data_IF_276298516852
#
_entry.id   IF_276298516852
#
_cell.length_a   1.000
_cell.length_b   1.000
_cell.length_c   1.000
_cell.angle_alpha   90.00
_cell.angle_beta   90.00
_cell.angle_gamma   90.00
#
_symmetry.space_group_name_H-M   'P 1'
#
loop_
_entity.id
_entity.type
_entity.pdbx_description
1 polymer ?
#
# COMPACT_ATOMS: atom_id res chain seq x y z
N UNK A 1 10.88 -5.35 18.14
CA UNK A 1 10.67 -5.13 16.58
C UNK A 1 9.56 -4.02 15.67
N UNK A 2 10.72 -2.86 15.84
CA UNK A 2 9.82 -1.21 15.48
C UNK A 2 10.58 -0.57 14.12
N UNK A 3 9.50 -0.38 13.01
CA UNK A 3 9.70 -0.27 11.40
C UNK A 3 11.20 0.98 11.56
N UNK A 4 11.18 1.57 12.76
CA UNK A 4 12.55 2.41 12.91
C UNK A 4 13.99 1.82 13.34
N UNK A 5 13.99 0.50 14.04
CA UNK A 5 14.54 -0.02 14.20
C UNK A 5 15.31 -0.70 12.73
N UNK A 6 14.74 -0.93 11.67
CA UNK A 6 14.53 -1.85 10.70
C UNK A 6 15.58 -0.45 9.58
N UNK A 7 14.94 0.65 9.83
CA UNK A 7 15.48 1.81 9.11
C UNK A 7 16.84 1.98 9.29
N UNK A 8 17.14 2.49 10.73
CA UNK A 8 18.41 2.62 11.29
C UNK A 8 19.44 1.11 10.88
N UNK A 9 18.78 -0.05 11.26
CA UNK A 9 19.63 -1.06 10.84
C UNK A 9 20.45 -1.01 9.32
N UNK A 10 19.27 -1.05 8.79
CA UNK A 10 19.63 -0.52 6.82
C UNK A 10 20.55 0.40 6.46
N UNK A 11 20.34 1.87 7.25
CA UNK A 11 21.31 2.63 7.24
C UNK A 11 23.07 2.63 7.70
N UNK A 12 23.06 1.85 8.86
CA UNK A 12 23.77 1.00 9.37
C UNK A 12 25.07 -0.11 8.48
N UNK A 13 24.13 -0.70 7.69
CA UNK A 13 24.61 -1.87 7.16
C UNK A 13 24.30 -1.82 5.60
N UNK A 14 25.08 -0.95 4.47
CA UNK A 14 24.45 -0.79 3.48
C UNK A 14 24.76 -2.21 2.09
N UNK A 15 25.13 -3.01 2.66
CA UNK A 15 24.79 -4.64 2.81
C UNK A 15 23.73 -5.38 1.95
N UNK A 16 22.60 -4.22 3.85
CA UNK A 16 21.25 -5.04 3.63
C UNK A 16 20.08 -4.81 2.88
N UNK A 17 19.47 -5.94 2.89
CA UNK A 17 17.91 -5.47 1.96
C UNK A 17 17.10 -5.77 3.03
N UNK A 18 16.00 -4.69 2.87
CA UNK A 18 14.69 -4.70 3.68
C UNK A 18 13.81 -4.85 3.11
N UNK A 19 12.50 -5.60 3.77
CA UNK A 19 11.53 -5.40 3.06
C UNK A 19 10.17 -4.87 4.31
N UNK A 20 9.57 -3.59 3.89
CA UNK A 20 8.94 -2.50 4.20
C UNK A 20 7.50 -2.64 3.76
N UNK A 21 6.52 -2.51 4.53
CA UNK A 21 5.17 -2.38 3.59
C UNK A 21 4.68 -0.96 3.03
N UNK A 22 4.46 -1.23 1.63
CA UNK A 22 4.80 0.40 1.03
C UNK A 22 3.67 1.35 1.93
N UNK A 23 3.04 1.33 2.83
CA UNK A 23 1.88 2.10 3.35
C UNK A 23 2.68 2.53 4.23
N UNK A 24 4.13 2.12 5.05
CA UNK A 24 4.90 3.13 5.74
C UNK A 24 5.79 4.26 4.85
N UNK A 25 5.74 4.00 3.53
CA UNK A 25 6.16 4.63 2.86
C UNK A 25 5.99 5.57 2.04
N UNK A 26 4.64 5.45 1.61
CA UNK A 26 3.64 5.52 0.45
C UNK A 26 3.63 7.37 0.50
N UNK A 27 4.07 8.21 1.75
CA UNK A 27 3.92 9.36 2.05
C UNK A 27 5.09 9.89 1.64
N UNK A 28 5.76 9.69 0.92
CA UNK A 28 7.43 11.03 0.37
C UNK A 28 7.26 11.98 0.84
N UNK A 29 5.88 12.29 0.66
CA UNK A 29 6.03 14.13 1.14
C UNK A 29 5.99 14.50 2.03
N UNK A 30 5.79 13.59 3.24
CA UNK A 30 5.75 13.82 5.09
C UNK A 30 7.07 13.64 5.00
N UNK A 31 7.74 14.93 5.82
CA UNK A 31 8.95 14.99 6.49
C UNK A 31 9.90 14.05 7.09
N UNK A 32 8.98 13.39 8.54
CA UNK A 32 9.56 12.11 9.01
C UNK A 32 9.78 11.14 7.96
N UNK A 33 8.84 10.82 6.83
CA UNK A 33 9.24 9.48 5.79
C UNK A 33 10.48 9.79 5.16
N UNK A 34 10.77 11.03 4.77
CA UNK A 34 11.40 11.51 3.48
C UNK A 34 13.31 11.54 4.45
N UNK A 35 13.14 11.87 5.76
CA UNK A 35 14.37 11.59 6.67
C UNK A 35 14.36 10.26 6.72
N UNK A 36 13.61 9.42 7.32
CA UNK A 36 13.91 7.44 7.11
C UNK A 36 14.37 7.42 5.89
N UNK A 37 13.80 7.69 4.50
CA UNK A 37 14.16 7.29 3.52
C UNK A 37 15.74 7.93 2.87
N UNK A 38 15.80 9.14 3.57
CA UNK A 38 17.38 9.26 3.36
C UNK A 38 18.98 8.14 3.28
N UNK A 39 19.14 8.52 2.47
CA UNK A 39 20.57 7.14 1.97
C UNK A 39 20.27 6.05 1.89
N UNK A 40 18.41 6.13 1.82
CA UNK A 40 18.14 4.49 1.03
C UNK A 40 17.92 4.47 -0.07
N UNK A 41 17.69 3.98 -0.63
CA UNK A 41 17.46 3.43 -2.36
C UNK A 41 16.07 2.28 -2.70
N UNK A 42 14.88 2.43 -2.82
CA UNK A 42 13.54 1.83 -3.13
C UNK A 42 14.26 1.20 -4.52
N UNK A 43 13.96 -0.20 -4.45
CA UNK A 43 14.51 -1.26 -5.45
C UNK A 43 13.66 -1.48 -6.06
N UNK A 44 13.43 -1.34 -7.51
CA UNK A 44 12.59 -2.03 -8.76
C UNK A 44 12.57 -3.80 -8.04
N UNK A 45 11.63 -3.90 -8.50
CA UNK A 45 12.01 -5.62 -9.07
C UNK A 45 11.27 -5.75 -10.52
N UNK A 46 12.22 -6.71 -11.27
CA UNK A 46 11.96 -7.37 -12.48
C UNK A 46 11.68 -8.56 -11.98
N UNK A 47 10.32 -8.25 -13.04
CA UNK A 47 9.08 -9.34 -13.87
C UNK A 47 8.55 -9.74 -14.90
N UNK A 48 8.29 -11.14 -14.98
CA UNK A 48 7.97 -11.30 -16.11
C UNK A 48 6.46 -11.26 -16.83
N UNK A 49 5.90 -10.11 -17.63
CA UNK A 49 4.50 -10.33 -18.39
C UNK A 49 4.14 -11.46 -18.56
N UNK A 50 2.97 -11.47 -18.84
CA UNK A 50 2.05 -12.39 -19.78
C UNK A 50 3.17 -13.16 -21.04
N UNK A 51 3.51 -12.19 -21.55
CA UNK A 51 4.65 -12.47 -22.74
C UNK A 51 5.96 -12.53 -22.52
N UNK A 52 6.01 -12.92 -21.36
CA UNK A 52 7.82 -13.56 -21.32
C UNK A 52 8.40 -12.60 -21.15
N UNK A 53 7.88 -11.21 -21.60
CA UNK A 53 9.42 -10.07 -21.51
C UNK A 53 9.46 -9.79 -20.11
N UNK A 54 10.63 -8.99 -19.90
CA UNK A 54 10.97 -8.70 -18.26
C UNK A 54 10.27 -7.09 -18.24
N UNK A 55 10.02 -6.78 -17.18
CA UNK A 55 9.45 -5.69 -16.68
C UNK A 55 9.77 -5.27 -15.90
N UNK A 56 10.38 -4.17 -15.61
CA UNK A 56 10.77 -3.43 -14.43
C UNK A 56 10.10 -2.98 -13.84
N UNK A 57 9.62 -2.84 -12.72
CA UNK A 57 8.29 -2.31 -11.82
C UNK A 57 8.46 -1.54 -10.31
N UNK A 58 8.06 -0.71 -10.06
CA UNK A 58 8.57 0.25 -8.60
C UNK A 58 7.41 -0.35 -8.16
N UNK A 59 7.66 -0.42 -6.57
CA UNK A 59 6.37 -0.30 -6.01
C UNK A 59 5.50 1.33 -5.88
N UNK A 60 4.60 0.95 -6.12
CA UNK A 60 3.36 2.09 -6.19
C UNK A 60 2.07 1.42 -6.26
N UNK A 61 1.29 3.16 -5.49
CA UNK A 61 -0.26 2.31 -5.40
C UNK A 61 -0.90 1.88 -6.78
N UNK A 62 -0.49 2.53 -7.87
CA UNK A 62 -0.95 2.38 -9.03
C UNK A 62 -0.39 1.00 -9.65
N UNK A 63 1.07 0.10 -9.62
CA UNK A 63 1.42 -0.94 -10.26
C UNK A 63 0.90 -2.03 -9.15
N UNK A 64 0.67 -1.89 -7.45
CA UNK A 64 0.14 -2.90 -7.16
C UNK A 64 -1.55 -3.51 -7.71
N UNK A 65 -2.49 -1.51 -8.20
CA UNK A 65 -3.64 -1.97 -8.24
C UNK A 65 -3.69 -2.93 -9.55
N UNK A 66 -2.61 -2.45 -10.46
CA UNK A 66 -2.88 -3.12 -11.55
C UNK A 66 -2.38 -4.67 -11.25
N UNK A 67 -1.43 -5.04 -10.50
CA UNK A 67 -0.95 -6.54 -10.54
C UNK A 67 0.00 -6.44 -11.42
N UNK A 68 1.14 -5.27 -11.42
CA UNK A 68 2.09 -5.42 -12.01
C UNK A 68 3.19 -5.91 -11.00
N UNK A 69 3.09 -5.20 -10.01
CA UNK A 69 4.09 -5.70 -8.88
C UNK A 69 4.00 -6.70 -8.38
N UNK A 70 4.99 -7.59 -8.13
CA UNK A 70 4.85 -8.59 -8.23
C UNK A 70 4.90 -9.48 -6.44
N UNK A 71 5.62 -8.58 -5.57
CA UNK A 71 5.07 -8.82 -4.00
C UNK A 71 4.33 -7.88 -3.64
N UNK A 72 2.76 -8.49 -3.75
CA UNK A 72 1.42 -8.02 -3.40
C UNK A 72 1.03 -9.20 -2.24
N UNK A 73 1.49 -7.88 -0.68
CA UNK A 73 0.41 -8.75 0.34
C UNK A 73 -1.23 -8.42 0.99
N UNK A 74 -2.00 -9.01 0.77
CA UNK A 74 -3.19 -8.78 0.51
C UNK A 74 -3.71 -8.82 2.55
N UNK A 75 -4.68 -7.77 2.86
CA UNK A 75 -5.22 -7.97 3.97
C UNK A 75 -6.15 -8.43 3.92
N UNK A 76 -6.00 -9.42 4.98
CA UNK A 76 -7.47 -9.92 4.93
C UNK A 76 -7.94 -9.87 6.11
N UNK A 77 -9.21 -9.90 6.45
CA UNK A 77 -10.54 -9.45 7.65
C UNK A 77 -10.76 -11.03 7.61
N UNK A 78 -10.83 -11.45 9.32
CA UNK A 78 -11.53 -12.53 9.51
C UNK A 78 -12.44 -12.62 10.43
N UNK A 79 -13.78 -12.71 10.92
CA UNK A 79 -14.79 -12.61 11.62
C UNK A 79 -14.74 -13.91 12.07
N UNK A 80 -14.68 -14.30 13.59
CA UNK A 80 -14.70 -15.59 14.12
C UNK A 80 -16.09 -15.53 14.88
N UNK A 81 -16.74 -14.98 15.19
CA UNK A 81 -18.02 -14.22 15.85
C UNK A 81 -19.10 -14.61 14.95
N UNK A 82 -19.27 -15.29 14.07
CA UNK A 82 -20.89 -15.62 13.60
C UNK A 82 -22.12 -16.39 14.79
N UNK A 83 -23.00 -15.06 14.94
CA UNK A 83 -24.07 -14.68 14.05
C UNK A 83 -23.97 -13.19 14.79
N UNK A 84 -22.94 -12.81 15.42
CA UNK A 84 -22.69 -11.00 16.02
C UNK A 84 -22.09 -10.36 14.63
N UNK A 85 -23.77 -9.47 15.11
CA UNK A 85 -23.80 -8.71 13.58
C UNK A 85 -22.72 -7.30 13.97
N UNK A 86 -21.54 -7.05 14.50
CA UNK A 86 -20.86 -6.32 14.91
C UNK A 86 -19.76 -6.44 13.92
N UNK A 87 -19.51 -7.29 13.78
CA UNK A 87 -18.03 -7.77 12.76
C UNK A 87 -18.45 -7.66 11.43
N UNK A 88 -19.89 -8.28 10.88
CA UNK A 88 -20.39 -7.92 9.89
C UNK A 88 -20.57 -6.78 9.32
N UNK A 89 -21.10 -5.51 10.39
CA UNK A 89 -21.47 -4.37 9.99
C UNK A 89 -19.69 -3.45 9.75
N UNK A 90 -19.15 -3.66 10.54
CA UNK A 90 -17.79 -3.23 10.24
C UNK A 90 -17.29 -3.70 8.72
N UNK A 91 -17.12 -5.14 8.59
CA UNK A 91 -16.68 -5.41 7.28
C UNK A 91 -17.32 -4.38 6.11
N UNK A 92 -18.87 -4.40 6.36
CA UNK A 92 -20.03 -3.92 5.33
C UNK A 92 -19.40 -2.15 5.87
N UNK A 93 -18.93 -1.61 6.51
CA UNK A 93 -18.50 -0.80 6.53
C UNK A 93 -17.38 -0.12 5.90
N UNK A 94 -16.19 -1.13 5.67
CA UNK A 94 -15.00 -1.19 4.95
C UNK A 94 -15.05 -1.00 3.52
N UNK A 95 -16.34 -1.66 2.91
CA UNK A 95 -16.65 -1.64 1.32
C UNK A 95 -17.35 -0.73 0.89
N UNK A 96 -17.75 0.55 2.09
CA UNK A 96 -18.37 1.69 1.66
C UNK A 96 -17.36 2.99 1.23
N UNK A 97 -17.52 3.84 -0.22
CA UNK A 97 -16.76 4.60 -0.65
C UNK A 97 -15.71 5.68 0.11
N UNK A 98 -16.25 6.06 1.26
CA UNK A 98 -15.68 6.68 2.71
C UNK A 98 -14.48 5.90 3.12
N UNK A 99 -14.72 4.77 3.41
CA UNK A 99 -13.64 3.99 3.88
C UNK A 99 -12.56 3.06 2.83
N UNK A 100 -12.94 3.41 1.85
CA UNK A 100 -11.97 2.92 0.61
C UNK A 100 -11.29 3.90 0.41
N UNK A 101 -11.69 5.31 0.36
CA UNK A 101 -10.95 6.03 0.14
C UNK A 101 -10.10 6.75 1.13
N UNK A 102 -10.14 6.52 2.81
CA UNK A 102 -9.51 6.28 3.80
C UNK A 102 -8.32 5.39 3.06
N UNK A 103 -8.89 4.13 3.07
CA UNK A 103 -7.48 3.15 2.63
C UNK A 103 -6.80 3.67 1.34
N UNK A 104 -7.51 4.51 0.80
CA UNK A 104 -6.08 4.95 -0.28
C UNK A 104 -5.49 6.12 0.35
N UNK A 105 -5.53 7.22 0.93
CA UNK A 105 -5.17 7.93 1.87
C UNK A 105 -3.98 7.66 2.75
N UNK A 106 -4.12 6.07 3.55
CA UNK A 106 -2.73 5.33 3.86
C UNK A 106 -1.95 4.66 3.04
N UNK A 107 -2.33 4.96 2.08
CA UNK A 107 -1.07 4.22 1.41
C UNK A 107 -1.20 2.81 0.95
N UNK A 108 -2.82 2.37 1.06
CA UNK A 108 -3.10 0.92 0.61
C UNK A 108 -3.72 0.78 -0.64
N UNK A 109 -3.92 -0.04 -1.16
CA UNK A 109 -5.14 -0.61 -2.44
C UNK A 109 -6.04 -0.82 -1.75
N UNK A 110 -6.96 0.45 -2.11
CA UNK A 110 -8.38 -0.28 -1.54
C UNK A 110 -8.97 -1.38 -2.81
N UNK A 111 -9.39 -2.41 -1.87
CA UNK A 111 -10.58 -3.58 -2.76
C UNK A 111 -11.36 -3.19 -3.91
N UNK A 112 -12.08 -1.91 -3.35
CA UNK A 112 -13.11 -1.14 -4.61
C UNK A 112 -12.68 0.24 -5.04
N UNK A 113 -11.99 0.35 -6.16
CA UNK A 113 -12.15 1.88 -6.30
C UNK A 113 -12.94 2.63 -6.07
N UNK A 114 -12.91 3.76 -5.00
CA UNK A 114 -14.10 4.94 -4.95
C UNK A 114 -14.38 5.69 -6.07
N UNK A 115 -15.24 5.57 -7.18
CA UNK A 115 -15.43 6.50 -7.95
C UNK A 115 -15.24 7.80 -7.67
N UNK A 116 -14.90 9.07 -8.81
CA UNK A 116 -14.67 10.13 -8.59
C UNK A 116 -16.28 10.64 -8.83
N UNK A 117 -17.25 11.24 -8.09
CA UNK A 117 -18.14 12.24 -8.69
C UNK A 117 -17.92 13.45 -8.46
N UNK A 118 -18.11 13.84 -10.15
CA UNK A 118 -17.73 15.60 -10.02
C UNK A 118 -18.75 16.24 -9.99
N UNK A 119 -19.22 16.86 -9.52
CA UNK A 119 -20.11 17.74 -9.13
C UNK A 119 -19.59 18.94 -10.19
N UNK A 120 -20.31 19.32 -11.34
CA UNK A 120 -19.79 19.88 -12.48
C UNK A 120 -21.13 20.91 -11.73
N UNK A 121 -20.98 22.21 -10.58
CA UNK A 121 -22.05 23.53 -10.64
C UNK A 121 -22.04 24.19 -11.93
N UNK A 122 -22.72 24.32 -12.71
CA UNK A 122 -22.98 24.91 -13.76
C UNK A 122 -24.15 25.96 -13.13
N UNK A 123 -23.68 27.11 -13.12
CA UNK A 123 -24.00 28.72 -12.64
C UNK A 123 -25.14 28.87 -14.25
#
# INVERSE_FOLDING_TARGET
NNTGELFQFLKSNPNSIGLIPFSYISDVESEPIAEMLEGLKVLSVICLDSNKKSLVVIPSQSSIASKEYPLINPIVFVNSNMPFKSGINFVNYLYKPRAQRLTLKLGLCPAIFPGREIKINTK
#
